data_IF_366096194061
#
_entry.id   IF_366096194061
#
_cell.length_a   1.000
_cell.length_b   1.000
_cell.length_c   1.000
_cell.angle_alpha   90.00
_cell.angle_beta   90.00
_cell.angle_gamma   90.00
#
_symmetry.space_group_name_H-M   'P 1'
#
loop_
_entity.id
_entity.type
_entity.pdbx_description
1 polymer ?
#
# COMPACT_ATOMS: atom_id res chain seq x y z
N UNK A 1 -22.63 -1.30 20.45
CA UNK A 1 -22.11 -0.21 20.22
C UNK A 1 -22.00 0.13 18.99
N UNK A 2 -21.76 1.53 18.60
CA UNK A 2 -22.48 2.31 17.30
C UNK A 2 -21.29 2.22 16.58
N UNK A 3 -20.97 1.28 15.87
CA UNK A 3 -19.04 1.03 15.23
C UNK A 3 -18.87 1.67 14.35
N UNK A 4 -18.67 3.53 14.57
CA UNK A 4 -18.29 4.68 13.74
C UNK A 4 -17.22 4.64 12.98
N UNK A 5 -16.76 4.56 12.05
CA UNK A 5 -15.24 4.83 11.93
C UNK A 5 -14.62 6.00 11.28
N UNK A 6 -13.68 6.14 11.70
CA UNK A 6 -13.01 7.47 10.88
C UNK A 6 -11.12 6.52 10.01
N UNK A 7 -11.02 6.92 8.95
CA UNK A 7 -9.85 6.91 8.40
C UNK A 7 -9.06 8.01 7.63
N UNK A 8 -7.68 8.28 7.57
CA UNK A 8 -7.48 8.84 7.03
C UNK A 8 -6.54 8.85 5.83
N UNK A 9 -7.26 8.16 4.42
CA UNK A 9 -6.14 7.78 3.24
C UNK A 9 -6.99 8.59 2.09
N UNK A 10 -6.60 9.30 0.98
CA UNK A 10 -7.45 9.58 -0.51
C UNK A 10 -6.73 8.50 -1.08
N UNK A 11 -6.30 7.18 -0.84
CA UNK A 11 -6.09 6.34 -1.69
C UNK A 11 -7.24 4.65 -1.54
N UNK A 12 -6.62 3.88 -2.02
CA UNK A 12 -7.60 2.34 -1.89
C UNK A 12 -7.76 2.56 -0.52
N UNK A 13 -6.73 2.38 0.91
CA UNK A 13 -7.63 2.24 1.78
C UNK A 13 -8.97 3.07 2.20
N UNK A 14 -8.96 4.30 1.96
CA UNK A 14 -9.67 5.14 2.32
C UNK A 14 -11.74 4.81 1.35
N UNK A 15 -11.12 4.10 0.53
CA UNK A 15 -12.29 3.81 -0.82
C UNK A 15 -12.77 2.22 -0.01
N UNK A 16 -11.60 1.35 0.28
CA UNK A 16 -12.14 0.19 0.74
C UNK A 16 -12.68 0.35 2.40
N UNK A 17 -12.65 0.87 3.10
CA UNK A 17 -12.72 1.34 4.32
C UNK A 17 -14.07 1.69 4.20
N UNK A 18 -14.54 2.87 3.58
CA UNK A 18 -15.78 3.34 3.13
C UNK A 18 -17.21 2.38 2.63
N UNK A 19 -16.26 1.62 1.81
CA UNK A 19 -17.43 0.66 1.29
C UNK A 19 -17.62 -0.68 2.37
N UNK A 20 -16.61 -1.28 3.06
CA UNK A 20 -16.47 -1.93 4.02
C UNK A 20 -17.75 -1.55 5.52
N UNK A 21 -17.76 -0.42 5.33
CA UNK A 21 -18.99 0.71 6.17
C UNK A 21 -20.08 0.04 5.93
N UNK A 22 -19.82 0.53 4.50
CA UNK A 22 -21.45 0.83 3.99
C UNK A 22 -21.98 -1.10 4.03
N UNK A 23 -21.01 -1.84 3.76
CA UNK A 23 -21.50 -3.22 3.76
C UNK A 23 -21.99 -3.86 4.89
N UNK A 24 -21.39 -3.20 6.20
CA UNK A 24 -21.67 -3.38 7.65
C UNK A 24 -22.61 -2.42 8.54
N UNK A 25 -23.50 -1.45 7.30
CA UNK A 25 -24.40 -0.66 8.09
C UNK A 25 -23.68 0.18 8.73
N UNK A 26 -22.69 1.09 8.90
CA UNK A 26 -21.64 1.52 9.77
C UNK A 26 -21.50 2.77 8.91
N UNK A 27 -21.38 4.01 9.49
CA UNK A 27 -21.11 5.14 8.90
C UNK A 27 -19.78 5.44 9.13
N UNK A 28 -18.64 5.82 7.88
CA UNK A 28 -17.37 6.26 7.77
C UNK A 28 -17.21 7.37 7.60
N UNK A 29 -16.00 7.85 7.96
CA UNK A 29 -15.71 9.30 7.66
C UNK A 29 -14.43 8.99 7.03
N UNK A 30 -13.97 9.77 5.43
CA UNK A 30 -12.69 9.40 5.13
C UNK A 30 -12.10 11.04 5.08
N UNK A 31 -10.87 11.42 5.76
CA UNK A 31 -10.09 12.25 6.14
C UNK A 31 -9.48 12.07 4.83
N UNK A 32 -9.11 13.14 3.86
CA UNK A 32 -8.27 13.12 2.67
C UNK A 32 -8.20 14.83 2.52
N UNK A 33 -6.74 15.05 2.12
CA UNK A 33 -6.12 16.60 2.00
C UNK A 33 -7.35 17.21 0.94
N UNK A 34 -7.39 18.52 1.02
CA UNK A 34 -7.59 19.51 -0.29
C UNK A 34 -7.67 19.33 -1.80
N UNK A 35 -6.10 18.63 -1.99
CA UNK A 35 -5.63 18.68 -3.27
C UNK A 35 -5.61 17.28 -3.73
N UNK A 36 -6.41 16.08 -2.92
CA UNK A 36 -6.87 15.01 -3.38
C UNK A 36 -7.67 14.79 -4.96
N UNK A 37 -7.25 13.89 -5.50
CA UNK A 37 -8.07 13.34 -6.78
C UNK A 37 -9.05 13.66 -6.98
N UNK A 38 -9.52 14.40 -7.60
CA UNK A 38 -11.35 14.17 -7.86
C UNK A 38 -11.75 13.00 -7.40
N UNK A 39 -11.59 11.92 -8.54
CA UNK A 39 -11.61 10.72 -8.57
C UNK A 39 -11.94 9.84 -7.35
N UNK A 40 -10.75 10.13 -6.27
CA UNK A 40 -10.86 8.69 -5.82
C UNK A 40 -11.65 9.67 -4.49
N UNK A 41 -11.84 10.85 -4.17
CA UNK A 41 -12.82 11.74 -3.34
C UNK A 41 -14.36 10.68 -3.79
N UNK A 42 -14.27 11.04 -4.90
CA UNK A 42 -15.97 11.04 -5.84
C UNK A 42 -16.00 9.39 -5.40
N UNK A 43 -14.86 8.24 -5.57
CA UNK A 43 -15.10 6.51 -5.12
C UNK A 43 -15.66 6.38 -3.82
N UNK A 44 -14.95 7.53 -2.77
CA UNK A 44 -15.33 7.40 -1.37
C UNK A 44 -16.16 8.02 -1.14
N UNK A 45 -17.33 8.75 -1.80
CA UNK A 45 -18.15 9.17 -1.77
C UNK A 45 -19.30 8.21 -2.00
N UNK A 46 -19.30 7.57 -3.43
CA UNK A 46 -19.87 6.50 -4.10
C UNK A 46 -20.51 5.47 -2.78
N UNK A 47 -18.51 5.03 -2.22
CA UNK A 47 -19.14 4.01 -1.26
C UNK A 47 -20.03 4.47 0.28
N UNK A 48 -20.34 5.74 0.46
CA UNK A 48 -21.11 6.29 1.15
C UNK A 48 -19.94 6.31 2.51
N UNK A 49 -18.88 6.87 2.03
CA UNK A 49 -17.85 7.67 2.83
C UNK A 49 -18.25 9.35 3.43
N UNK A 50 -18.77 9.91 4.44
CA UNK A 50 -18.45 11.20 4.67
C UNK A 50 -17.24 11.69 4.23
N UNK A 51 -17.05 12.55 3.34
CA UNK A 51 -15.79 13.18 2.73
C UNK A 51 -15.31 14.45 4.37
N UNK A 52 -14.28 14.56 4.97
CA UNK A 52 -13.90 15.01 5.88
C UNK A 52 -12.22 15.77 5.44
N UNK A 53 -11.95 17.42 5.09
CA UNK A 53 -11.20 17.60 4.26
C UNK A 53 -10.07 18.44 5.01
N UNK A 54 -8.22 18.40 5.19
CA UNK A 54 -7.51 18.27 5.76
C UNK A 54 -6.85 19.45 4.91
N UNK A 55 -5.34 19.93 5.81
CA UNK A 55 -4.32 20.54 5.11
C UNK A 55 -3.29 19.20 4.47
N UNK A 56 -2.77 19.47 2.98
CA UNK A 56 -1.98 18.60 2.49
C UNK A 56 -0.58 18.25 2.89
N UNK A 57 -0.51 17.98 4.27
CA UNK A 57 0.46 17.73 4.32
C UNK A 57 0.04 16.30 5.60
N UNK A 58 0.83 15.45 5.94
CA UNK A 58 0.83 14.36 6.78
C UNK A 58 0.67 14.21 8.10
N UNK A 59 0.89 15.52 8.98
CA UNK A 59 0.45 15.93 10.17
C UNK A 59 -1.21 15.95 10.38
N UNK A 60 -1.47 16.79 9.56
CA UNK A 60 -2.67 17.71 9.45
C UNK A 60 -3.60 16.67 9.60
N UNK A 61 -3.56 15.14 8.33
CA UNK A 61 -4.23 13.82 8.30
C UNK A 61 -4.95 13.56 9.42
N UNK A 62 -4.08 13.13 9.67
CA UNK A 62 -3.66 12.39 11.25
C UNK A 62 -4.51 13.23 12.26
N UNK A 63 -4.08 14.79 12.50
CA UNK A 63 -4.60 15.60 13.19
C UNK A 63 -6.39 15.97 13.34
N UNK A 64 -6.75 15.87 11.91
CA UNK A 64 -7.75 15.92 11.69
C UNK A 64 -8.59 14.78 11.80
N UNK A 65 -7.99 13.33 11.89
CA UNK A 65 -8.81 12.10 12.05
C UNK A 65 -8.64 11.71 13.62
N UNK A 66 -7.98 12.13 14.44
CA UNK A 66 -7.63 12.25 15.60
C UNK A 66 -9.18 12.91 16.10
N UNK A 67 -9.23 14.45 16.03
CA UNK A 67 -10.13 15.30 15.98
C UNK A 67 -11.57 14.34 15.97
N UNK A 68 -11.99 13.69 14.81
CA UNK A 68 -12.99 13.55 14.23
C UNK A 68 -13.38 11.97 15.32
N UNK A 69 -12.34 11.41 15.70
CA UNK A 69 -12.40 10.14 16.00
C UNK A 69 -12.86 10.89 17.69
N UNK A 70 -12.29 11.74 18.02
CA UNK A 70 -12.76 11.72 19.41
C UNK A 70 -14.39 12.58 19.45
N UNK A 71 -14.45 14.11 18.63
CA UNK A 71 -15.95 14.54 18.84
C UNK A 71 -16.84 13.80 18.50
N UNK A 72 -16.55 12.21 17.48
CA UNK A 72 -17.48 11.66 16.94
C UNK A 72 -17.64 10.22 17.97
N UNK A 73 -17.12 10.16 18.92
CA UNK A 73 -16.78 8.93 19.39
C UNK A 73 -16.43 7.76 18.47
N UNK A 74 -15.52 8.09 17.27
CA UNK A 74 -15.75 7.06 16.16
C UNK A 74 -13.96 6.38 16.39
N UNK A 75 -14.19 4.85 15.90
CA UNK A 75 -12.95 4.10 16.18
C UNK A 75 -11.97 4.42 14.64
N UNK A 76 -10.88 4.52 14.67
CA UNK A 76 -9.88 5.17 13.64
C UNK A 76 -9.45 3.51 13.28
N UNK A 77 -9.42 3.55 11.88
CA UNK A 77 -8.76 2.25 11.74
C UNK A 77 -7.74 2.75 10.26
N UNK A 78 -6.43 2.61 11.16
CA UNK A 78 -5.25 2.51 10.24
C UNK A 78 -4.99 1.19 9.74
N UNK A 79 -3.89 1.98 8.73
CA UNK A 79 -3.67 1.00 7.21
C UNK A 79 -2.95 -0.16 7.81
N UNK A 80 -2.42 0.49 9.17
CA UNK A 80 -1.16 -0.97 9.23
C UNK A 80 -1.55 -1.45 10.90
N UNK A 81 -2.60 -1.11 11.09
CA UNK A 81 -3.33 -1.76 12.51
C UNK A 81 -3.64 -3.47 12.47
N UNK A 82 -3.00 -4.32 13.24
CA UNK A 82 -3.10 -5.56 13.40
C UNK A 82 -4.40 -6.76 12.46
N UNK A 83 -5.60 -6.41 12.60
CA UNK A 83 -6.44 -6.26 12.12
C UNK A 83 -6.40 -6.43 10.40
N UNK A 84 -6.20 -4.68 10.06
CA UNK A 84 -5.76 -4.87 8.59
C UNK A 84 -4.78 -5.88 8.02
N UNK A 85 -3.95 -5.83 8.94
CA UNK A 85 -2.30 -6.92 8.23
C UNK A 85 -2.80 -7.93 8.15
N UNK A 86 -3.67 -8.77 9.31
CA UNK A 86 -4.72 -10.02 8.84
C UNK A 86 -5.54 -10.12 7.69
N UNK A 87 -6.03 -8.98 7.53
CA UNK A 87 -6.99 -9.22 6.61
C UNK A 87 -6.42 -9.24 5.13
N UNK A 88 -5.02 -7.77 5.37
CA UNK A 88 -4.47 -8.36 3.61
C UNK A 88 -3.66 -10.02 3.73
N UNK A 89 -3.21 -10.38 4.58
CA UNK A 89 -2.52 -11.63 4.21
C UNK A 89 -3.80 -13.16 3.61
N UNK A 90 -5.43 -12.87 3.62
CA UNK A 90 -5.81 -13.95 3.19
C UNK A 90 -5.66 -13.84 1.63
N UNK A 91 -5.27 -12.91 0.96
CA UNK A 91 -4.46 -12.69 -0.62
C UNK A 91 -3.07 -13.81 -0.64
N UNK A 92 -2.66 -14.06 0.27
CA UNK A 92 -1.24 -15.21 0.70
C UNK A 92 -2.32 -16.92 0.73
N UNK A 93 -2.90 -16.27 1.32
CA UNK A 93 -4.15 -17.85 1.67
C UNK A 93 -4.59 -18.26 0.41
N UNK A 94 -5.55 -17.61 -0.38
CA UNK A 94 -5.76 -17.66 -1.32
C UNK A 94 -4.52 -18.10 -3.01
N UNK A 95 -4.02 -17.18 -2.60
CA UNK A 95 -3.04 -17.33 -3.39
C UNK A 95 -2.16 -18.91 -3.13
N UNK A 96 -1.55 -19.41 -2.31
CA UNK A 96 -1.19 -20.79 -1.72
C UNK A 96 -2.18 -22.03 -1.97
N UNK A 97 -2.97 -21.84 -1.59
CA UNK A 97 -4.57 -23.00 -1.93
C UNK A 97 -4.28 -23.08 -3.42
N UNK A 98 -4.56 -21.97 -4.12
CA UNK A 98 -3.94 -22.52 -5.73
C UNK A 98 -3.04 -22.59 -6.06
N UNK A 99 -1.24 -21.89 -5.77
CA UNK A 99 0.14 -22.30 -6.23
C UNK A 99 0.75 -22.46 -4.66
N UNK A 100 0.56 -23.77 -4.26
CA UNK A 100 1.20 -24.32 -3.13
C UNK A 100 2.57 -24.44 -3.15
N UNK A 101 3.32 -24.49 -4.71
CA UNK A 101 5.13 -24.65 -4.44
C UNK A 101 5.55 -23.12 -4.99
N UNK A 102 4.47 -22.17 -4.94
CA UNK A 102 5.37 -20.53 -5.27
C UNK A 102 6.86 -21.04 -5.25
N UNK A 103 7.83 -20.09 -5.54
CA UNK A 103 9.61 -20.02 -4.76
C UNK A 103 9.13 -18.66 -4.51
N UNK A 104 8.63 -18.02 -5.01
CA UNK A 104 8.89 -16.08 -4.67
C UNK A 104 7.43 -15.63 -5.02
N UNK A 105 6.98 -14.52 -3.82
CA UNK A 105 6.28 -13.57 -4.00
C UNK A 105 6.70 -11.90 -4.10
N UNK A 106 6.26 -11.14 -4.92
CA UNK A 106 6.38 -9.99 -5.45
C UNK A 106 5.50 -9.09 -4.69
N UNK A 107 5.79 -8.38 -3.94
CA UNK A 107 4.83 -7.49 -2.86
C UNK A 107 4.79 -6.31 -2.67
N UNK A 108 4.24 -5.04 -3.47
CA UNK A 108 4.68 -3.86 -3.57
C UNK A 108 4.31 -3.17 -2.01
N UNK A 109 4.97 -2.38 -1.61
CA UNK A 109 5.13 -1.41 -0.39
C UNK A 109 4.44 -0.19 -0.08
N UNK A 110 3.49 -0.01 0.34
CA UNK A 110 3.67 1.82 1.08
C UNK A 110 4.04 1.57 2.68
N UNK A 111 3.04 1.59 3.56
CA UNK A 111 3.65 1.87 4.95
C UNK A 111 4.44 0.42 5.14
N UNK A 112 3.73 -0.70 4.39
CA UNK A 112 4.25 -2.11 4.87
C UNK A 112 2.97 -2.86 4.94
N UNK A 113 1.54 -2.47 5.54
CA UNK A 113 0.49 -3.46 5.83
C UNK A 113 0.31 -4.59 5.02
N UNK A 114 0.15 -4.56 3.66
CA UNK A 114 0.09 -5.44 2.80
C UNK A 114 1.31 -6.80 2.25
N UNK A 115 2.41 -6.09 2.45
CA UNK A 115 3.15 -7.03 2.54
C UNK A 115 3.61 -7.77 3.82
N UNK A 116 3.15 -7.23 5.09
CA UNK A 116 3.03 -7.72 6.39
C UNK A 116 2.52 -8.75 6.51
N UNK A 117 1.31 -8.54 5.79
CA UNK A 117 0.08 -9.75 6.38
C UNK A 117 -0.10 -10.99 5.23
N UNK A 118 1.03 -10.50 3.91
CA UNK A 118 0.68 -11.93 3.16
C UNK A 118 2.64 -12.48 3.79
N UNK A 119 3.61 -11.69 4.18
CA UNK A 119 4.34 -12.77 4.69
C UNK A 119 4.03 -13.62 5.52
N UNK A 120 3.22 -12.99 6.74
CA UNK A 120 3.06 -13.88 8.04
C UNK A 120 2.32 -15.07 7.35
N UNK A 121 1.15 -14.76 6.36
CA UNK A 121 0.31 -16.03 6.10
C UNK A 121 1.21 -17.12 5.43
N UNK A 122 2.02 -16.48 3.74
CA UNK A 122 2.53 -16.91 3.43
C UNK A 122 3.86 -18.04 3.82
N UNK A 123 4.79 -17.22 4.89
CA UNK A 123 5.29 -18.20 5.87
C UNK A 123 4.48 -19.22 7.04
N UNK A 124 3.70 -18.84 7.39
CA UNK A 124 2.95 -19.78 7.94
C UNK A 124 2.40 -21.40 7.20
N UNK A 125 1.97 -20.97 6.13
CA UNK A 125 1.96 -22.07 5.07
C UNK A 125 2.99 -22.66 4.13
N UNK A 126 3.74 -22.27 3.97
CA UNK A 126 4.81 -22.79 3.22
C UNK A 126 6.35 -21.69 3.64
N UNK A 127 7.00 -22.28 4.65
CA UNK A 127 8.24 -21.89 5.23
C UNK A 127 9.25 -21.37 3.62
N UNK A 128 9.06 -21.95 2.56
CA UNK A 128 10.13 -21.96 2.02
C UNK A 128 9.97 -20.82 0.81
N UNK A 129 8.49 -20.37 0.92
CA UNK A 129 8.42 -19.58 -0.15
C UNK A 129 8.94 -18.14 0.08
N UNK A 130 9.77 -17.63 -0.69
CA UNK A 130 10.55 -16.10 -0.47
C UNK A 130 9.65 -14.79 -0.84
N UNK A 131 9.50 -14.09 0.30
CA UNK A 131 8.67 -12.56 -0.08
C UNK A 131 9.57 -11.60 -0.66
N UNK A 132 9.42 -10.86 -1.40
CA UNK A 132 10.31 -9.71 -1.86
C UNK A 132 9.40 -8.58 -2.25
N UNK A 133 9.79 -7.72 -1.44
CA UNK A 133 9.34 -6.02 -1.26
C UNK A 133 10.00 -5.46 -2.99
N UNK A 134 8.73 -4.89 -3.44
CA UNK A 134 8.98 -3.52 -4.73
C UNK A 134 8.50 -2.46 -4.09
N UNK A 135 9.73 -1.26 -3.98
CA UNK A 135 9.74 -0.43 -4.19
C UNK A 135 9.83 0.55 -5.33
N UNK A 136 9.37 1.36 -5.41
CA UNK A 136 10.04 3.25 -6.04
C UNK A 136 10.91 4.16 -5.35
N UNK A 137 11.79 4.22 -6.24
CA UNK A 137 13.00 4.64 -5.97
C UNK A 137 13.34 6.20 -4.72
N UNK A 138 13.93 5.96 -3.72
CA UNK A 138 13.64 7.05 -2.86
C UNK A 138 13.38 6.21 -1.38
N UNK A 139 12.68 5.45 -1.72
CA UNK A 139 11.91 4.42 -0.30
C UNK A 139 12.69 4.16 0.33
N UNK A 140 14.61 3.86 0.31
CA UNK A 140 15.41 3.24 0.90
C UNK A 140 15.31 2.11 1.93
N UNK A 141 13.76 0.83 1.59
CA UNK A 141 13.78 0.28 2.71
C UNK A 141 14.75 -1.10 2.32
N UNK A 142 15.30 -1.30 1.41
CA UNK A 142 16.35 -2.17 1.67
C UNK A 142 17.60 -2.07 2.44
N UNK A 143 17.93 -0.53 2.38
CA UNK A 143 18.92 0.12 3.59
C UNK A 143 19.11 0.10 4.92
N UNK A 144 17.66 0.48 5.43
CA UNK A 144 16.53 -0.30 6.60
C UNK A 144 16.46 -1.47 6.96
N UNK A 145 16.41 -2.52 6.57
CA UNK A 145 16.06 -3.62 6.81
C UNK A 145 17.04 -4.05 7.13
N UNK A 146 18.26 -4.13 6.14
CA UNK A 146 19.38 -4.46 6.76
C UNK A 146 20.21 -3.65 7.74
N UNK A 147 20.39 -2.71 8.70
CA UNK A 147 20.83 -1.82 9.18
C UNK A 147 19.77 -2.65 10.69
N UNK A 148 18.16 -2.92 10.34
CA UNK A 148 16.92 -3.25 11.28
C UNK A 148 16.83 -1.91 12.18
N UNK A 149 17.21 -0.56 11.72
CA UNK A 149 16.78 0.97 11.79
C UNK A 149 16.06 1.20 10.96
N UNK A 150 15.19 2.34 11.46
CA UNK A 150 14.33 2.98 10.70
C UNK A 150 14.92 4.20 10.40
N UNK A 151 15.98 4.17 9.58
CA UNK A 151 16.77 5.74 8.98
C UNK A 151 16.05 6.18 8.11
N UNK A 152 14.84 6.51 8.19
CA UNK A 152 14.06 7.95 7.57
C UNK A 152 14.30 9.09 8.16
N UNK A 153 14.15 9.99 7.05
CA UNK A 153 14.14 11.80 7.84
C UNK A 153 12.80 11.73 8.71
N UNK A 154 12.74 12.65 9.61
CA UNK A 154 11.32 12.71 10.67
C UNK A 154 11.51 14.46 10.31
N UNK A 155 10.06 14.71 9.68
CA UNK A 155 9.05 14.09 8.95
C UNK A 155 9.81 13.05 7.55
N UNK A 156 9.06 12.62 7.49
CA UNK A 156 9.41 11.73 5.67
C UNK A 156 8.74 12.02 4.91
N UNK A 157 9.51 11.94 3.68
CA UNK A 157 9.01 12.28 2.51
C UNK A 157 7.76 11.85 1.97
N UNK A 158 7.34 12.62 1.09
CA UNK A 158 6.49 11.92 0.01
C UNK A 158 6.94 11.59 -1.32
N UNK A 159 7.30 10.04 -1.90
CA UNK A 159 8.25 10.51 -3.31
C UNK A 159 7.64 10.80 -3.88
N UNK A 160 8.48 11.48 -5.35
CA UNK A 160 7.52 11.70 -6.48
C UNK A 160 7.89 10.51 -7.11
N UNK A 161 6.16 9.88 -7.47
CA UNK A 161 5.85 9.07 -8.56
C UNK A 161 5.03 8.66 -8.45
N UNK A 162 4.78 8.53 -9.76
CA UNK A 162 3.13 7.88 -10.52
C UNK A 162 2.36 6.66 -9.54
N UNK A 163 3.25 6.04 -8.86
CA UNK A 163 3.07 4.54 -8.32
C UNK A 163 1.70 5.51 -6.63
N UNK A 164 0.94 6.28 -6.85
CA UNK A 164 1.03 7.16 -5.80
C UNK A 164 0.18 6.21 -4.32
N UNK A 165 -0.01 5.09 -4.40
CA UNK A 165 -0.34 4.08 -3.67
C UNK A 165 0.74 3.77 -2.67
N UNK A 166 2.05 3.71 -3.26
CA UNK A 166 3.00 3.51 -2.31
C UNK A 166 4.22 4.65 -2.31
N UNK A 167 4.21 5.78 -2.73
CA UNK A 167 4.41 7.19 -2.30
C UNK A 167 4.90 7.22 -1.44
N UNK A 168 4.91 6.84 -0.15
CA UNK A 168 4.87 6.82 1.29
C UNK A 168 6.81 6.53 1.63
N UNK A 169 7.46 7.22 2.10
CA UNK A 169 8.82 6.92 1.77
C UNK A 169 9.18 5.95 3.12
N UNK A 170 8.47 6.25 4.25
CA UNK A 170 9.06 5.28 5.39
C UNK A 170 7.86 4.08 5.74
N UNK A 171 8.31 2.95 6.29
CA UNK A 171 7.80 1.56 6.38
C UNK A 171 6.71 2.31 7.49
N UNK A 172 5.59 1.60 8.45
CA UNK A 172 5.29 2.21 9.66
C UNK A 172 5.97 1.37 11.16
N UNK A 173 5.80 2.11 12.29
CA UNK A 173 6.36 1.73 13.11
C UNK A 173 5.91 -0.33 13.57
N UNK A 174 4.59 -0.87 13.20
CA UNK A 174 3.91 -2.01 13.52
C UNK A 174 4.36 -2.44 12.35
N UNK A 175 4.33 -2.48 11.51
CA UNK A 175 5.03 -3.24 9.99
C UNK A 175 6.59 -2.81 9.58
N UNK A 176 7.53 -2.33 10.09
CA UNK A 176 8.75 -2.33 10.21
C UNK A 176 9.45 -3.64 10.72
N UNK A 177 9.30 -4.12 11.78
CA UNK A 177 9.26 -5.42 12.80
C UNK A 177 9.85 -6.66 11.94
N UNK A 178 8.02 -6.46 12.05
CA UNK A 178 7.87 -8.18 10.95
C UNK A 178 8.32 -8.04 9.40
N UNK A 179 8.46 -7.04 8.97
CA UNK A 179 9.04 -7.06 7.73
C UNK A 179 10.29 -7.29 7.57
N UNK A 180 11.09 -6.81 8.76
CA UNK A 180 12.35 -7.24 8.65
C UNK A 180 12.59 -8.56 9.34
N UNK A 181 11.93 -9.69 9.79
CA UNK A 181 11.59 -10.85 10.41
C UNK A 181 11.92 -11.30 9.11
N UNK A 182 10.13 -11.61 8.38
CA UNK A 182 9.91 -12.20 7.32
C UNK A 182 9.67 -12.30 5.91
N UNK A 183 10.58 -10.80 5.12
CA UNK A 183 10.59 -10.40 4.03
C UNK A 183 12.07 -10.34 3.69
N UNK A 184 12.36 -11.04 2.58
CA UNK A 184 13.99 -10.56 2.28
C UNK A 184 14.42 -9.30 2.29
N UNK A 185 15.73 -9.84 2.06
CA UNK A 185 16.32 -8.59 2.66
C UNK A 185 16.82 -7.75 1.22
N UNK A 186 16.71 -8.25 -0.22
CA UNK A 186 17.24 -7.58 -1.36
C UNK A 186 15.49 -7.63 -1.68
N UNK A 187 15.80 -6.04 -2.08
CA UNK A 187 14.42 -5.24 -2.44
C UNK A 187 14.73 -4.83 -3.91
N UNK A 188 13.53 -4.68 -4.20
CA UNK A 188 13.62 -4.73 -6.18
C UNK A 188 12.79 -3.00 -6.18
N UNK A 189 14.22 -2.20 -6.58
CA UNK A 189 13.61 -1.11 -6.39
C UNK A 189 13.14 -1.07 -7.99
N UNK A 190 11.89 -0.51 -8.98
CA UNK A 190 11.65 -0.29 -9.56
C UNK A 190 11.43 1.27 -10.39
N UNK A 191 11.72 1.91 -11.16
CA UNK A 191 11.74 2.90 -12.01
C UNK A 191 10.90 3.21 -12.91
N UNK A 192 9.43 2.56 -12.02
CA UNK A 192 7.89 2.48 -12.42
C UNK A 192 7.35 3.58 -13.02
N UNK A 193 6.96 3.86 -14.05
CA UNK A 193 6.21 4.63 -14.59
C UNK A 193 4.83 4.62 -14.71
N UNK A 194 4.34 3.36 -14.40
CA UNK A 194 2.75 2.64 -14.05
C UNK A 194 2.63 2.38 -12.72
N UNK A 195 1.31 2.28 -12.75
CA UNK A 195 0.60 1.80 -11.10
C UNK A 195 1.04 1.13 -10.46
N UNK A 196 0.99 1.25 -9.10
CA UNK A 196 1.76 0.03 -7.98
C UNK A 196 1.45 -1.28 -8.53
N UNK A 197 0.46 -1.94 -9.04
CA UNK A 197 0.60 -3.33 -9.55
C UNK A 197 1.89 -3.25 -10.94
N UNK A 198 2.17 -2.56 -11.42
CA UNK A 198 3.27 -2.88 -12.87
C UNK A 198 4.36 -2.60 -12.06
N UNK A 199 4.39 -2.10 -11.18
CA UNK A 199 6.13 -2.20 -10.02
C UNK A 199 6.22 -3.46 -9.76
N UNK A 200 5.78 -4.06 -9.44
CA UNK A 200 5.51 -6.37 -9.48
C UNK A 200 5.45 -6.67 -10.42
N UNK A 201 5.40 -6.49 -11.74
CA UNK A 201 5.11 -7.00 -12.84
C UNK A 201 6.68 -7.23 -13.19
N UNK A 202 6.93 -5.37 -13.21
CA UNK A 202 8.51 -5.20 -13.69
C UNK A 202 9.73 -5.75 -12.59
N UNK A 203 9.38 -5.91 -11.33
CA UNK A 203 10.18 -6.99 -10.73
C UNK A 203 10.37 -8.33 -11.29
N UNK A 204 9.07 -8.49 -11.41
CA UNK A 204 9.14 -10.37 -12.19
C UNK A 204 9.83 -10.19 -13.48
N UNK A 205 9.95 -9.23 -14.62
CA UNK A 205 10.64 -9.46 -15.31
C UNK A 205 12.12 -8.87 -15.48
N UNK A 206 12.22 -8.53 -14.25
CA UNK A 206 13.83 -8.01 -14.31
C UNK A 206 15.08 -9.17 -14.40
N UNK A 207 16.18 -8.88 -15.26
CA UNK A 207 17.35 -9.45 -14.84
C UNK A 207 17.48 -9.65 -13.59
N UNK A 208 17.44 -8.77 -12.58
CA UNK A 208 17.71 -8.50 -10.84
C UNK A 208 17.35 -10.07 -10.53
N UNK A 209 16.21 -10.42 -11.02
CA UNK A 209 15.50 -11.66 -9.98
C UNK A 209 16.19 -12.95 -10.80
N UNK A 210 16.13 -12.65 -11.76
CA UNK A 210 17.25 -14.26 -12.56
C UNK A 210 18.53 -14.34 -12.11
N UNK A 211 19.30 -13.21 -11.92
CA UNK A 211 20.85 -13.22 -11.54
C UNK A 211 20.74 -13.89 -10.13
N UNK A 212 19.49 -13.30 -9.14
CA UNK A 212 19.19 -13.71 -7.70
C UNK A 212 19.12 -14.83 -7.48
N UNK A 213 18.57 -15.74 -7.93
CA UNK A 213 18.16 -16.98 -8.11
C UNK A 213 17.94 -17.52 -9.24
N UNK A 214 18.75 -18.47 -9.90
CA UNK A 214 18.21 -18.77 -11.51
C UNK A 214 16.92 -20.12 -11.25
N UNK A 215 17.01 -20.69 -10.16
CA UNK A 215 16.34 -22.02 -9.63
C UNK A 215 14.66 -21.16 -9.89
N UNK A 216 14.31 -20.33 -9.08
CA UNK A 216 13.46 -19.74 -9.23
C UNK A 216 12.47 -19.46 -10.46
N UNK A 217 11.18 -20.23 -10.54
CA UNK A 217 10.48 -20.71 -11.61
C UNK A 217 8.93 -20.11 -11.72
N UNK A 218 8.29 -20.46 -10.29
CA UNK A 218 7.36 -19.89 -9.74
C UNK A 218 6.71 -18.58 -9.03
N UNK A 219 6.74 -17.34 -9.57
CA UNK A 219 6.65 -16.32 -8.99
C UNK A 219 5.08 -15.90 -8.86
N UNK A 220 4.86 -16.02 -8.06
CA UNK A 220 3.80 -14.78 -7.45
C UNK A 220 3.58 -13.76 -7.60
N UNK A 221 2.31 -12.88 -8.29
CA UNK A 221 2.38 -11.67 -8.28
C UNK A 221 1.56 -10.58 -7.67
N UNK A 222 1.50 -9.86 -6.62
CA UNK A 222 0.49 -9.04 -6.02
C UNK A 222 -0.21 -7.80 -7.01
N UNK A 223 -1.04 -7.84 -7.52
CA UNK A 223 -1.54 -6.81 -8.33
C UNK A 223 -2.43 -5.70 -7.42
N UNK A 224 -2.23 -4.98 -6.31
CA UNK A 224 -2.75 -4.80 -5.30
C UNK A 224 -3.27 -3.12 -5.49
N UNK A 225 -3.32 -2.77 -6.92
CA UNK A 225 -4.63 -1.41 -7.02
C UNK A 225 -4.41 -0.83 -8.79
N UNK A 226 -5.30 -0.70 -9.35
CA UNK A 226 -5.42 -0.08 -10.45
C UNK A 226 -6.26 1.14 -10.83
N UNK A 227 -6.71 1.76 -9.35
CA UNK A 227 -7.00 3.00 -9.15
C UNK A 227 -6.34 4.40 -9.84
N UNK A 228 -6.09 4.57 -11.31
CA UNK A 228 -5.73 5.46 -11.99
C UNK A 228 -5.88 6.64 -12.59
N UNK A 229 -5.66 7.81 -12.29
CA UNK A 229 -6.49 9.50 -12.56
C UNK A 229 -5.71 9.63 -14.35
N UNK A 230 -6.68 8.56 -15.30
CA UNK A 230 -6.80 9.00 -16.43
C UNK A 230 -5.56 10.13 -17.03
N UNK A 231 -6.39 11.27 -16.39
CA UNK A 231 -6.01 12.69 -17.01
C UNK A 231 -4.26 12.83 -16.40
N UNK A 232 -3.54 12.30 -15.86
CA UNK A 232 -2.66 12.18 -14.65
C UNK A 232 -1.52 11.38 -16.20
N UNK A 233 -2.05 10.57 -16.57
CA UNK A 233 -1.55 9.63 -17.28
C UNK A 233 -0.12 10.54 -18.36
N UNK A 234 0.69 9.67 -18.30
CA UNK A 234 1.97 10.95 -18.82
C UNK A 234 2.16 10.95 -20.33
N UNK A 235 1.21 10.21 -21.00
CA UNK A 235 1.21 10.02 -22.23
C UNK A 235 -0.46 11.11 -22.82
N UNK A 236 -0.92 11.29 -21.81
CA UNK A 236 -2.24 12.21 -22.52
C UNK A 236 -1.43 14.10 -21.97
N UNK A 237 -0.63 13.77 -21.52
CA UNK A 237 0.32 15.31 -22.11
C UNK A 237 0.56 15.18 -22.88
N UNK A 238 0.57 14.27 -24.50
CA UNK A 238 1.17 14.37 -25.70
C UNK A 238 0.37 14.94 -26.48
N UNK A 239 -0.46 15.68 -26.49
CA UNK A 239 -2.06 16.48 -27.28
C UNK A 239 -1.13 17.36 -27.93
N UNK A 240 -1.08 16.74 -29.69
CA UNK A 240 -0.90 17.11 -30.57
C UNK A 240 0.24 18.02 -30.51
N UNK A 241 1.01 17.86 -32.13
CA UNK A 241 1.93 18.93 -32.32
C UNK A 241 0.78 19.96 -32.97
N UNK A 242 0.84 20.80 -33.13
CA UNK A 242 0.14 21.76 -33.18
C UNK A 242 0.82 21.84 -35.34
N UNK A 243 -0.26 21.39 -35.68
CA UNK A 243 -0.45 21.81 -37.45
C UNK A 243 -0.19 23.01 -37.81
#
# INVERSE_FOLDING_TARGET
MNLLQVTYSSGNHGQATAWASRMSGVACSVVIPKKASKVKAEAIKGYGGELIFCEPYQAARKETCDKIAEEKGYAIVHTADYDIIAGQGTMAVELLEELPDLDAILVSASGGGTISGISIAAKAINKNVKVFMVEPEGKMAEKCMRSGERLWPNPPKILDTIADGISQQQLGHLTFPIICDLVEKDVFTVLVIEAASGATVAAAMSDKLKQMDPSMKKIGIIICGGNVDIDKLPWNSQKEPKG
#
